data_IF_660683546063
#
_entry.id   IF_660683546063
#
_cell.length_a   1.000
_cell.length_b   1.000
_cell.length_c   1.000
_cell.angle_alpha   90.00
_cell.angle_beta   90.00
_cell.angle_gamma   90.00
#
_symmetry.space_group_name_H-M   'P 1'
#
loop_
_entity.id
_entity.type
_entity.pdbx_description
1 polymer ?
#
# COMPACT_ATOMS: atom_id res chain seq x y z
N UNK A 1 -34.05 40.58 -0.08
CA UNK A 1 -33.87 42.31 -0.02
C UNK A 1 -33.17 42.26 -1.66
N UNK A 2 -31.82 41.85 -1.99
CA UNK A 2 -30.75 41.76 -2.81
C UNK A 2 -31.68 40.94 -3.93
N UNK A 3 -32.71 40.33 -4.04
CA UNK A 3 -33.62 40.12 -5.09
C UNK A 3 -34.41 41.01 -5.54
N UNK A 4 -34.31 41.82 -4.82
CA UNK A 4 -35.56 42.63 -5.21
C UNK A 4 -35.23 43.66 -5.58
N UNK A 5 -33.92 44.28 -5.46
CA UNK A 5 -33.12 44.99 -5.97
C UNK A 5 -32.45 44.81 -7.65
N UNK A 6 -32.43 43.42 -7.37
CA UNK A 6 -31.75 42.36 -9.23
C UNK A 6 -33.07 42.45 -9.47
N UNK A 7 -33.78 42.15 -9.45
CA UNK A 7 -35.68 42.38 -10.07
C UNK A 7 -35.94 43.33 -11.23
N UNK A 8 -35.60 45.15 -10.15
CA UNK A 8 -36.08 45.79 -10.41
C UNK A 8 -35.07 46.82 -11.37
N UNK A 9 -33.43 46.19 -10.97
CA UNK A 9 -32.99 46.67 -12.33
C UNK A 9 -32.79 45.76 -13.59
N UNK A 10 -33.40 44.16 -13.55
CA UNK A 10 -33.32 43.40 -14.36
C UNK A 10 -34.96 44.28 -15.49
N UNK A 11 -36.22 44.48 -14.53
CA UNK A 11 -37.56 45.08 -14.92
C UNK A 11 -36.76 46.74 -15.91
N UNK A 12 -35.76 47.26 -15.46
CA UNK A 12 -35.38 48.68 -16.02
C UNK A 12 -34.79 48.01 -17.13
N UNK A 13 -34.33 47.00 -17.85
CA UNK A 13 -33.86 46.43 -19.19
C UNK A 13 -32.39 46.56 -19.07
N UNK A 14 -31.66 46.57 -17.37
CA UNK A 14 -30.34 46.23 -17.16
C UNK A 14 -29.60 47.34 -17.32
N UNK A 15 -30.09 49.04 -17.34
CA UNK A 15 -29.46 49.66 -18.12
C UNK A 15 -27.85 50.34 -17.51
N UNK A 16 -27.00 50.84 -18.06
CA UNK A 16 -25.53 50.96 -17.40
C UNK A 16 -25.57 51.70 -16.42
N UNK A 17 -24.28 50.92 -15.64
CA UNK A 17 -23.78 51.50 -14.24
C UNK A 17 -22.87 52.89 -14.22
N UNK A 18 -23.43 53.68 -14.07
CA UNK A 18 -22.39 55.51 -13.70
C UNK A 18 -22.40 55.50 -12.44
N UNK A 19 -20.87 55.23 -11.63
CA UNK A 19 -20.74 55.71 -10.73
C UNK A 19 -21.47 54.99 -9.57
N UNK A 20 -22.37 53.71 -9.13
CA UNK A 20 -22.71 52.87 -8.62
C UNK A 20 -24.27 53.01 -8.57
N UNK A 21 -25.15 54.32 -9.56
CA UNK A 21 -26.32 54.57 -9.33
C UNK A 21 -26.36 53.75 -11.45
N UNK A 22 -27.75 53.46 -11.44
CA UNK A 22 -28.50 53.41 -12.26
C UNK A 22 -29.68 54.26 -12.60
N UNK A 23 -30.24 54.81 -14.29
CA UNK A 23 -31.28 55.46 -14.40
C UNK A 23 -31.86 54.69 -15.46
N UNK A 24 -33.19 54.96 -15.60
CA UNK A 24 -34.35 54.64 -16.12
C UNK A 24 -35.46 55.68 -16.27
N UNK A 25 -35.65 55.75 -17.70
CA UNK A 25 -36.52 57.13 -17.92
C UNK A 25 -37.30 56.07 -19.40
N UNK A 26 -38.46 55.71 -18.79
CA UNK A 26 -39.47 55.37 -19.70
C UNK A 26 -41.42 54.98 -19.28
N UNK A 27 -41.66 54.54 -19.84
CA UNK A 27 -43.47 53.98 -19.65
C UNK A 27 -43.12 52.75 -18.17
N UNK A 28 -43.81 52.93 -17.47
CA UNK A 28 -44.08 52.20 -16.61
C UNK A 28 -44.85 50.64 -16.93
N UNK A 29 -44.31 49.59 -16.48
CA UNK A 29 -43.84 48.16 -17.07
C UNK A 29 -44.97 47.66 -15.58
N UNK A 30 -46.09 46.68 -15.42
CA UNK A 30 -46.24 45.68 -14.60
C UNK A 30 -45.00 45.28 -13.46
N UNK A 31 -43.91 44.93 -14.01
CA UNK A 31 -42.97 44.57 -13.47
C UNK A 31 -42.05 45.55 -13.15
N UNK A 32 -41.81 46.89 -13.47
CA UNK A 32 -41.32 47.50 -13.17
C UNK A 32 -42.20 48.09 -11.85
N UNK A 33 -43.07 48.42 -12.01
CA UNK A 33 -44.09 48.70 -10.43
C UNK A 33 -43.92 47.84 -9.38
N UNK A 34 -44.51 46.45 -10.15
CA UNK A 34 -44.04 45.00 -8.98
C UNK A 34 -42.94 45.59 -7.92
N UNK A 35 -41.70 45.57 -8.94
CA UNK A 35 -40.18 45.74 -8.23
C UNK A 35 -39.95 46.63 -7.34
N UNK A 36 -40.71 47.92 -7.74
CA UNK A 36 -40.70 49.13 -6.71
C UNK A 36 -41.42 49.20 -5.69
N UNK A 37 -42.43 48.66 -5.68
CA UNK A 37 -43.35 48.48 -4.60
C UNK A 37 -42.59 47.59 -3.72
N UNK A 38 -42.16 46.30 -4.18
CA UNK A 38 -41.04 45.49 -2.95
C UNK A 38 -39.90 45.66 -2.95
N UNK A 39 -39.18 47.13 -3.28
CA UNK A 39 -38.14 47.90 -2.86
C UNK A 39 -38.46 48.95 -2.05
N UNK A 40 -39.75 49.54 -1.21
CA UNK A 40 -40.24 50.09 -0.59
C UNK A 40 -39.86 50.40 0.51
N UNK A 41 -39.28 49.25 1.11
CA UNK A 41 -38.98 48.91 2.38
C UNK A 41 -37.41 48.70 2.42
N UNK A 42 -36.74 49.23 1.00
CA UNK A 42 -35.15 48.19 0.95
C UNK A 42 -34.38 49.16 2.15
N UNK A 43 -33.93 48.12 2.94
CA UNK A 43 -33.03 48.77 4.22
C UNK A 43 -31.47 49.17 3.27
N UNK A 44 -30.84 50.45 3.91
CA UNK A 44 -29.71 51.12 3.29
C UNK A 44 -28.85 50.47 2.87
N UNK A 45 -28.64 48.91 3.32
CA UNK A 45 -27.30 48.26 2.59
C UNK A 45 -27.51 47.75 1.71
N UNK A 46 -28.88 47.34 1.24
CA UNK A 46 -29.41 46.97 -0.24
C UNK A 46 -29.56 47.96 -0.87
N UNK A 47 -28.86 49.03 -0.94
CA UNK A 47 -29.28 50.38 -2.02
C UNK A 47 -30.18 51.50 -1.34
N UNK A 48 -30.55 52.35 -2.46
CA UNK A 48 -31.18 53.52 -2.01
C UNK A 48 -32.25 54.19 -3.75
N UNK A 49 -33.39 53.81 -3.55
CA UNK A 49 -34.20 54.89 -4.39
C UNK A 49 -33.57 56.46 -4.25
N UNK A 50 -32.93 56.71 -5.51
CA UNK A 50 -32.51 58.52 -5.03
C UNK A 50 -33.46 59.15 -5.27
N UNK A 51 -34.12 58.88 -6.59
CA UNK A 51 -35.40 59.55 -7.50
C UNK A 51 -36.20 58.48 -8.01
N UNK A 52 -37.52 59.12 -7.92
CA UNK A 52 -38.67 58.43 -8.37
C UNK A 52 -39.75 59.19 -8.20
N UNK A 53 -39.73 59.85 -10.08
CA UNK A 53 -40.61 60.85 -10.16
C UNK A 53 -41.84 60.31 -11.27
N UNK A 54 -42.99 60.37 -11.41
CA UNK A 54 -43.97 60.19 -12.97
C UNK A 54 -44.15 61.39 -13.75
N UNK A 55 -43.21 62.07 -14.72
CA UNK A 55 -43.73 62.73 -15.75
C UNK A 55 -44.57 63.24 -16.25
N UNK A 56 -44.89 64.23 -16.95
CA UNK A 56 -46.22 64.63 -17.71
C UNK A 56 -45.84 63.67 -18.92
N UNK A 57 -46.44 63.32 -19.34
CA UNK A 57 -46.86 61.97 -20.53
C UNK A 57 -47.21 60.65 -19.99
N UNK A 58 -46.79 60.62 -18.66
CA UNK A 58 -46.81 59.02 -17.88
C UNK A 58 -45.49 58.31 -17.67
N UNK A 59 -44.22 58.92 -18.42
CA UNK A 59 -43.06 58.08 -17.83
C UNK A 59 -42.45 58.04 -16.76
N UNK A 60 -41.99 57.38 -15.82
CA UNK A 60 -41.31 57.14 -15.03
C UNK A 60 -40.04 57.50 -14.96
N UNK A 61 -39.62 58.28 -14.26
CA UNK A 61 -37.94 58.29 -14.19
C UNK A 61 -37.39 57.61 -12.61
N UNK A 62 -36.76 57.27 -12.63
CA UNK A 62 -36.01 56.10 -11.84
C UNK A 62 -34.57 56.60 -11.52
N UNK A 63 -33.90 56.74 -10.64
CA UNK A 63 -32.75 56.62 -10.17
C UNK A 63 -32.44 55.53 -9.08
N UNK A 64 -31.99 54.48 -9.51
CA UNK A 64 -31.60 53.61 -8.40
C UNK A 64 -29.87 53.35 -7.84
N UNK A 65 -29.33 53.49 -6.68
CA UNK A 65 -28.59 53.88 -5.87
C UNK A 65 -28.02 51.91 -5.87
N UNK A 66 -27.58 51.06 -6.47
CA UNK A 66 -27.18 49.94 -6.09
C UNK A 66 -26.23 50.21 -4.93
N UNK A 67 -26.06 48.44 -4.47
CA UNK A 67 -25.31 48.49 -2.89
C UNK A 67 -23.87 48.13 -3.64
N UNK A 68 -22.61 48.03 -2.96
CA UNK A 68 -21.47 47.77 -2.83
C UNK A 68 -20.89 47.01 -1.93
N UNK A 69 -21.22 46.51 -1.14
CA UNK A 69 -21.29 46.39 0.45
C UNK A 69 -21.37 44.51 0.07
N UNK A 70 -21.24 44.17 1.26
CA UNK A 70 -20.85 42.15 1.56
C UNK A 70 -22.94 42.05 1.52
N UNK A 71 -23.44 43.04 1.42
CA UNK A 71 -24.75 42.80 1.68
C UNK A 71 -25.61 42.84 0.38
N UNK A 72 -24.50 43.11 -0.90
CA UNK A 72 -25.25 42.80 -2.00
C UNK A 72 -23.83 43.75 -3.16
N UNK A 73 -23.63 43.41 -3.85
CA UNK A 73 -22.60 43.63 -4.83
C UNK A 73 -23.01 43.46 -6.60
N UNK A 74 -22.70 44.33 -7.88
CA UNK A 74 -22.77 44.45 -8.69
C UNK A 74 -21.39 44.32 -9.43
N UNK A 75 -21.21 43.36 -10.46
CA UNK A 75 -19.90 43.33 -10.97
C UNK A 75 -20.45 43.09 -12.40
N UNK A 76 -19.44 43.67 -13.36
CA UNK A 76 -19.80 44.23 -14.71
C UNK A 76 -19.49 43.06 -15.72
N UNK A 77 -18.44 41.94 -15.12
CA UNK A 77 -18.01 40.80 -15.95
C UNK A 77 -17.41 40.21 -14.75
N UNK A 78 -17.12 39.07 -15.33
CA UNK A 78 -16.55 37.94 -14.68
C UNK A 78 -15.40 37.79 -13.93
N UNK A 79 -14.52 38.45 -14.87
CA UNK A 79 -12.64 38.91 -14.30
C UNK A 79 -12.97 40.25 -13.17
N UNK A 80 -14.14 40.85 -12.89
CA UNK A 80 -14.42 41.84 -12.03
C UNK A 80 -14.87 41.12 -10.58
N UNK A 81 -15.53 40.19 -11.11
CA UNK A 81 -16.01 39.18 -9.96
C UNK A 81 -14.76 38.36 -9.34
N UNK A 82 -13.84 37.64 -10.49
CA UNK A 82 -12.61 37.10 -9.87
C UNK A 82 -11.49 37.74 -9.12
N UNK A 83 -11.70 39.09 -8.99
CA UNK A 83 -10.65 39.80 -8.79
C UNK A 83 -11.41 40.12 -7.23
N UNK A 84 -12.65 39.75 -6.57
CA UNK A 84 -13.09 39.48 -5.54
C UNK A 84 -11.98 38.83 -4.20
N UNK A 85 -11.26 39.32 -3.42
CA UNK A 85 -10.35 38.83 -2.21
C UNK A 85 -11.02 37.85 -1.45
N UNK A 86 -12.59 37.40 -1.53
CA UNK A 86 -13.37 36.49 -0.74
C UNK A 86 -13.14 35.03 -1.59
N UNK A 87 -13.04 35.48 -3.38
CA UNK A 87 -12.26 34.20 -3.80
C UNK A 87 -11.45 33.73 -3.32
N UNK A 88 -10.13 34.42 -3.67
CA UNK A 88 -8.83 34.26 -3.30
C UNK A 88 -8.92 33.10 -1.42
N UNK A 89 -9.40 33.58 -0.94
CA UNK A 89 -9.95 32.96 0.22
C UNK A 89 -10.85 31.73 0.16
N UNK A 90 -10.92 31.03 -1.11
CA UNK A 90 -12.03 29.73 -1.62
C UNK A 90 -13.11 30.07 -0.74
N UNK A 91 -13.78 31.39 -0.63
CA UNK A 91 -14.95 31.69 -0.27
C UNK A 91 -15.88 32.54 -1.68
N UNK A 92 -16.93 31.70 -1.50
CA UNK A 92 -17.75 31.85 -2.99
C UNK A 92 -18.79 33.43 -2.27
N UNK A 93 -18.75 34.76 -2.68
CA UNK A 93 -19.58 35.94 -2.20
C UNK A 93 -21.04 35.35 -2.46
N UNK A 94 -21.90 35.46 -1.41
CA UNK A 94 -23.05 35.74 -1.56
C UNK A 94 -23.87 37.41 -2.35
N UNK A 95 -25.01 37.05 -2.86
CA UNK A 95 -25.70 38.36 -2.62
C UNK A 95 -24.73 39.23 -4.27
N UNK A 96 -24.64 38.27 -5.17
CA UNK A 96 -23.62 38.47 -6.14
C UNK A 96 -24.60 38.64 -7.61
N UNK A 97 -24.34 39.98 -8.36
CA UNK A 97 -25.23 40.15 -9.34
C UNK A 97 -23.86 40.50 -10.77
N UNK A 98 -23.72 39.52 -11.81
CA UNK A 98 -23.08 39.92 -12.87
C UNK A 98 -23.75 39.99 -14.33
N UNK A 99 -23.13 41.58 -14.58
CA UNK A 99 -24.29 42.25 -15.40
C UNK A 99 -23.98 41.78 -16.73
N UNK A 100 -22.98 41.21 -17.19
CA UNK A 100 -22.75 40.63 -19.02
C UNK A 100 -23.44 39.36 -18.97
N UNK A 101 -23.35 38.48 -18.01
CA UNK A 101 -24.10 37.19 -17.97
C UNK A 101 -25.13 37.27 -17.48
N UNK A 102 -26.11 38.47 -17.02
CA UNK A 102 -27.21 38.85 -16.75
C UNK A 102 -27.76 37.94 -15.18
N UNK A 103 -26.80 36.97 -14.48
CA UNK A 103 -27.12 35.91 -13.63
C UNK A 103 -26.61 36.76 -12.19
N UNK A 104 -27.13 35.90 -11.25
CA UNK A 104 -27.39 36.35 -10.31
C UNK A 104 -27.48 34.98 -8.97
N UNK A 105 -26.78 35.07 -8.05
CA UNK A 105 -26.11 33.87 -7.25
C UNK A 105 -27.89 32.87 -6.91
N UNK A 106 -28.72 33.70 -6.73
CA UNK A 106 -30.35 32.78 -6.54
C UNK A 106 -30.66 32.61 -7.97
N UNK A 107 -30.32 32.80 -8.72
CA UNK A 107 -30.65 32.39 -9.96
C UNK A 107 -30.79 30.77 -10.36
N UNK A 108 -32.03 30.32 -10.87
CA UNK A 108 -31.68 28.99 -11.28
C UNK A 108 -30.72 27.93 -11.83
N UNK A 109 -30.12 28.69 -12.90
CA UNK A 109 -29.73 28.80 -14.16
C UNK A 109 -27.82 29.15 -14.12
N UNK A 110 -27.19 28.64 -13.45
CA UNK A 110 -25.76 29.01 -13.25
C UNK A 110 -24.79 28.46 -14.05
N UNK A 111 -24.49 29.72 -14.75
CA UNK A 111 -23.26 29.77 -16.22
C UNK A 111 -22.40 28.92 -15.85
N UNK A 112 -21.47 28.38 -16.71
CA UNK A 112 -20.08 27.87 -16.98
C UNK A 112 -18.91 28.14 -16.46
N UNK A 113 -18.84 29.38 -16.61
CA UNK A 113 -17.54 30.12 -15.72
C UNK A 113 -18.12 30.60 -14.49
N UNK A 114 -18.97 30.74 -13.53
CA UNK A 114 -19.09 30.61 -12.23
C UNK A 114 -19.23 29.19 -11.77
N UNK A 115 -19.30 28.29 -12.62
CA UNK A 115 -19.25 26.55 -11.98
C UNK A 115 -17.84 26.29 -11.63
N UNK A 116 -16.83 27.42 -12.58
CA UNK A 116 -15.88 27.12 -12.80
C UNK A 116 -14.69 28.10 -11.46
N UNK A 117 -15.63 29.21 -11.39
CA UNK A 117 -15.02 29.77 -10.41
C UNK A 117 -15.19 29.19 -8.70
N UNK A 118 -16.11 28.65 -8.61
CA UNK A 118 -16.94 27.75 -7.26
C UNK A 118 -16.11 26.71 -7.20
N UNK A 119 -15.59 26.10 -8.14
CA UNK A 119 -14.71 24.85 -8.37
C UNK A 119 -13.21 25.47 -7.71
N UNK A 120 -12.61 26.60 -8.41
CA UNK A 120 -11.51 27.26 -8.34
C UNK A 120 -11.31 27.56 -6.57
N UNK A 121 -12.40 28.05 -6.02
CA UNK A 121 -12.92 28.30 -4.28
C UNK A 121 -12.89 26.72 -3.60
N UNK A 122 -13.29 25.96 -4.35
CA UNK A 122 -13.22 24.97 -3.59
C UNK A 122 -11.89 24.35 -3.83
N UNK A 123 -11.13 24.17 -4.23
CA UNK A 123 -9.84 23.85 -4.56
C UNK A 123 -8.77 24.39 -3.81
N UNK A 124 -9.15 25.64 -3.47
CA UNK A 124 -8.20 26.62 -2.46
C UNK A 124 -8.61 26.06 -0.67
N UNK A 125 -9.84 25.83 -0.77
CA UNK A 125 -10.36 25.29 0.32
C UNK A 125 -9.38 23.76 0.69
N UNK A 126 -9.38 23.12 -0.32
CA UNK A 126 -8.70 21.44 0.09
C UNK A 126 -7.25 22.02 0.05
N UNK A 127 -6.72 22.49 -0.85
CA UNK A 127 -5.08 23.14 -0.76
C UNK A 127 -5.15 23.71 0.97
N UNK A 128 -5.40 24.65 1.53
CA UNK A 128 -5.24 25.02 2.61
C UNK A 128 -5.64 23.92 3.86
N UNK A 129 -6.36 22.94 3.64
CA UNK A 129 -6.55 21.88 4.52
C UNK A 129 -4.62 20.58 4.17
N UNK A 130 -4.93 20.94 2.81
CA UNK A 130 -3.55 19.97 2.49
C UNK A 130 -1.92 20.85 2.93
N UNK A 131 -2.00 22.14 2.82
CA UNK A 131 -0.90 22.81 2.77
C UNK A 131 -0.12 22.59 4.47
N UNK A 132 1.07 22.48 4.77
CA UNK A 132 1.57 22.09 5.67
C UNK A 132 1.43 23.38 6.73
N UNK A 133 1.70 24.53 6.40
CA UNK A 133 1.29 25.62 6.76
C UNK A 133 0.47 26.38 6.08
N UNK A 134 -0.65 27.46 6.75
CA UNK A 134 -1.49 28.40 6.10
C UNK A 134 -0.88 29.81 6.82
N UNK A 135 -0.99 30.73 5.98
CA UNK A 135 -0.99 32.16 6.76
C UNK A 135 -2.54 32.67 5.65
N UNK A 136 -3.07 32.87 6.65
CA UNK A 136 -4.60 33.68 6.68
C UNK A 136 -4.40 35.10 6.98
N UNK A 137 -3.62 35.56 7.38
CA UNK A 137 -3.40 36.73 8.41
C UNK A 137 -2.58 37.83 7.78
N UNK A 138 -1.72 37.74 6.98
CA UNK A 138 -0.67 38.22 6.21
C UNK A 138 -1.37 38.79 5.10
N UNK A 139 -2.62 38.55 4.40
CA UNK A 139 -3.28 39.41 3.11
C UNK A 139 -4.62 39.50 3.76
N UNK A 140 -5.75 40.58 3.17
CA UNK A 140 -7.31 40.53 3.78
C UNK A 140 -7.48 39.57 2.37
N UNK A 141 -7.10 39.86 1.22
CA UNK A 141 -7.70 39.09 0.13
C UNK A 141 -7.15 37.51 -0.46
N UNK A 142 -5.88 36.68 0.08
CA UNK A 142 -5.30 36.30 -0.31
C UNK A 142 -5.12 34.85 1.11
N UNK A 143 -4.84 33.68 0.83
CA UNK A 143 -4.11 32.82 1.99
C UNK A 143 -2.57 32.64 1.13
N UNK A 144 -1.74 32.36 2.13
CA UNK A 144 -0.58 32.03 1.65
C UNK A 144 0.01 30.74 2.63
N UNK A 145 -0.11 29.98 1.48
CA UNK A 145 -0.12 28.14 1.28
C UNK A 145 1.69 27.69 1.12
N UNK A 146 1.87 26.88 2.06
CA UNK A 146 2.99 26.66 2.08
C UNK A 146 3.44 24.99 2.15
N UNK A 147 3.86 24.87 1.05
CA UNK A 147 4.70 23.44 0.26
C UNK A 147 6.20 23.53 0.12
N UNK A 148 5.96 21.81 0.67
CA UNK A 148 7.51 21.73 0.96
C UNK A 148 8.59 20.62 -0.05
N UNK A 149 9.27 20.37 -0.65
CA UNK A 149 9.99 19.12 -1.03
C UNK A 149 11.16 18.68 -0.33
N UNK A 150 11.05 17.37 0.29
CA UNK A 150 12.34 17.23 0.93
C UNK A 150 13.48 17.10 0.60
N UNK A 151 14.98 16.90 1.30
CA UNK A 151 15.82 16.97 0.58
C UNK A 151 15.99 15.72 -0.14
N UNK A 152 16.51 16.17 -1.65
CA UNK A 152 16.89 14.92 -2.83
C UNK A 152 18.36 14.75 -2.37
N UNK A 153 18.76 14.13 -1.84
CA UNK A 153 20.45 13.59 -1.83
C UNK A 153 21.34 15.31 -2.07
N UNK A 154 21.40 15.65 -3.43
CA UNK A 154 22.07 16.65 -3.41
C UNK A 154 21.66 18.24 -3.15
N UNK A 155 20.03 18.34 -3.64
CA UNK A 155 19.43 19.58 -2.94
C UNK A 155 19.11 19.42 -1.70
N UNK A 156 19.22 20.72 -1.02
CA UNK A 156 18.81 20.89 0.59
C UNK A 156 16.85 21.39 0.20
N UNK A 157 16.03 21.12 1.63
CA UNK A 157 14.76 20.70 1.41
C UNK A 157 14.63 22.67 0.71
N UNK A 158 13.35 22.53 -0.01
CA UNK A 158 12.62 23.61 -0.71
C UNK A 158 10.93 23.73 -0.07
N UNK A 159 10.82 25.29 0.08
CA UNK A 159 9.52 25.52 0.55
C UNK A 159 9.56 26.39 -0.32
N UNK A 160 7.85 25.85 -1.03
CA UNK A 160 7.31 27.19 -1.62
C UNK A 160 6.24 27.59 -1.23
N UNK A 161 6.15 29.25 -1.68
CA UNK A 161 5.06 29.73 -1.43
C UNK A 161 4.25 29.99 -1.69
N UNK A 162 2.50 29.38 -2.41
CA UNK A 162 1.68 29.84 -3.07
C UNK A 162 0.22 30.68 -2.50
N UNK A 163 0.84 31.61 -3.07
CA UNK A 163 -0.56 32.99 -2.34
C UNK A 163 -1.20 32.84 -3.87
N UNK A 164 -2.75 32.30 -2.83
CA UNK A 164 -4.04 31.77 -3.98
C UNK A 164 -4.93 33.11 -4.34
N UNK A 165 -4.00 33.97 -5.27
CA UNK A 165 -4.49 35.00 -6.06
C UNK A 165 -5.76 34.09 -7.12
N UNK A 166 -6.48 34.99 -6.98
CA UNK A 166 -7.53 34.82 -8.37
C UNK A 166 -7.49 35.58 -9.27
N UNK A 167 -7.73 35.58 -10.60
CA UNK A 167 -7.85 36.13 -11.50
C UNK A 167 -8.77 35.81 -12.60
N UNK A 168 -8.74 36.03 -14.08
CA UNK A 168 -10.10 35.80 -14.72
C UNK A 168 -8.80 34.70 -15.53
N UNK A 169 -7.63 34.06 -15.30
CA UNK A 169 -6.85 33.44 -16.01
C UNK A 169 -6.90 32.26 -15.66
N UNK A 170 -7.30 31.87 -14.27
CA UNK A 170 -8.09 30.47 -13.54
C UNK A 170 -9.07 29.70 -14.41
N UNK A 171 -9.74 30.58 -15.44
CA UNK A 171 -10.95 30.21 -16.05
C UNK A 171 -10.44 29.47 -16.93
N UNK A 172 -11.29 28.49 -17.95
CA UNK A 172 -11.08 27.71 -18.69
C UNK A 172 -10.30 26.45 -18.78
N UNK A 173 -9.76 26.07 -17.13
CA UNK A 173 -8.73 25.08 -16.76
C UNK A 173 -9.77 24.07 -16.20
N UNK A 174 -9.49 22.80 -16.68
CA UNK A 174 -10.36 21.89 -16.06
C UNK A 174 -9.44 20.99 -15.03
N UNK A 175 -10.47 21.00 -13.70
CA UNK A 175 -10.40 20.56 -12.41
C UNK A 175 -10.77 19.23 -12.43
N UNK A 176 -9.86 18.35 -12.91
CA UNK A 176 -10.22 17.07 -12.57
C UNK A 176 -9.75 16.23 -11.37
N UNK A 177 -10.98 15.37 -11.23
CA UNK A 177 -10.62 14.57 -10.24
C UNK A 177 -10.50 15.18 -8.85
N UNK A 178 -11.26 16.29 -8.19
CA UNK A 178 -11.31 16.71 -7.30
C UNK A 178 -11.88 16.03 -6.24
N UNK A 179 -13.04 15.01 -6.56
CA UNK A 179 -13.60 14.03 -5.49
C UNK A 179 -12.30 13.38 -4.57
N UNK A 180 -11.27 12.65 -5.78
CA UNK A 180 -10.22 12.64 -5.09
C UNK A 180 -9.11 12.86 -3.76
N UNK A 181 -9.48 14.24 -4.36
CA UNK A 181 -8.65 14.94 -3.19
C UNK A 181 -9.67 15.27 -1.99
N UNK A 182 -10.66 15.36 -1.95
CA UNK A 182 -12.06 15.47 -0.99
C UNK A 182 -11.74 13.87 0.21
N UNK A 183 -12.06 12.96 -0.65
CA UNK A 183 -11.95 12.01 0.21
C UNK A 183 -10.88 11.54 1.02
N UNK A 184 -9.35 12.18 0.55
CA UNK A 184 -8.26 11.96 1.11
C UNK A 184 -8.22 12.48 2.64
N UNK A 185 -9.09 14.08 2.04
CA UNK A 185 -9.40 15.30 2.98
C UNK A 185 -10.58 14.76 4.45
N UNK A 186 -11.13 13.87 4.11
CA UNK A 186 -12.57 13.76 4.38
C UNK A 186 -12.16 13.23 6.03
N UNK A 187 -12.44 14.36 6.77
CA UNK A 187 -12.20 13.84 8.55
C UNK A 187 -12.88 11.98 9.04
N UNK A 188 -13.61 11.67 8.26
CA UNK A 188 -13.44 10.23 8.28
C UNK A 188 -13.30 9.21 7.65
N UNK A 189 -12.27 9.69 7.04
CA UNK A 189 -10.97 8.44 6.73
C UNK A 189 -10.01 9.22 7.62
N UNK A 190 -9.68 9.34 8.70
CA UNK A 190 -8.49 9.85 9.00
C UNK A 190 -7.63 8.84 9.53
N UNK A 191 -8.71 7.42 10.45
CA UNK A 191 -8.37 6.28 10.77
C UNK A 191 -7.52 5.05 9.76
N UNK A 192 -7.58 5.98 8.21
CA UNK A 192 -7.60 4.93 7.45
C UNK A 192 -6.35 4.67 7.52
N UNK A 193 -5.57 3.39 7.32
CA UNK A 193 -4.24 3.55 6.73
C UNK A 193 -3.71 4.17 5.88
N UNK A 194 -2.33 4.50 6.17
CA UNK A 194 -1.60 4.98 4.69
C UNK A 194 -1.96 6.58 4.52
N UNK A 195 -3.23 7.25 5.04
CA UNK A 195 -3.29 8.64 4.85
C UNK A 195 -2.76 9.44 4.43
N UNK A 196 -1.71 9.52 5.61
CA UNK A 196 -0.69 10.85 6.07
C UNK A 196 0.03 10.82 4.72
N UNK A 197 1.05 9.52 4.70
CA UNK A 197 2.08 8.92 2.89
C UNK A 197 1.47 9.84 2.31
N UNK A 198 0.13 9.75 2.12
CA UNK A 198 -1.32 10.15 0.47
C UNK A 198 -1.46 11.46 0.79
N UNK A 199 -1.71 12.19 1.89
CA UNK A 199 -1.53 13.51 1.87
C UNK A 199 0.11 14.12 1.52
N UNK A 200 1.28 13.39 2.13
CA UNK A 200 2.51 14.11 1.86
C UNK A 200 2.58 13.57 0.45
N UNK A 201 1.98 12.27 -0.50
CA UNK A 201 2.57 11.93 -1.58
C UNK A 201 1.70 13.79 -2.90
N UNK A 202 0.71 14.16 -2.23
CA UNK A 202 -0.28 15.17 -3.33
C UNK A 202 0.58 16.64 -2.75
N UNK A 203 0.76 16.98 -1.56
CA UNK A 203 1.94 17.71 -1.01
C UNK A 203 3.44 18.47 -2.10
N UNK A 204 4.23 17.36 -1.87
CA UNK A 204 5.26 16.88 -2.77
C UNK A 204 4.79 16.99 -4.30
N UNK A 205 3.56 16.44 -4.42
CA UNK A 205 3.39 16.76 -5.96
C UNK A 205 3.24 18.08 -6.23
N UNK A 206 2.28 18.91 -5.84
CA UNK A 206 1.80 20.44 -5.88
C UNK A 206 3.79 21.06 -5.48
N UNK A 207 4.31 21.12 -4.78
CA UNK A 207 5.22 21.51 -4.40
C UNK A 207 6.30 20.83 -5.96
N UNK A 208 6.34 19.89 -6.23
CA UNK A 208 7.47 19.47 -7.50
C UNK A 208 6.53 20.31 -9.29
N UNK A 209 5.45 20.43 -9.47
CA UNK A 209 4.75 21.69 -10.24
C UNK A 209 5.29 22.63 -9.83
N UNK A 210 5.36 23.40 -8.77
CA UNK A 210 6.30 25.06 -8.47
C UNK A 210 7.56 25.20 -9.04
N UNK A 211 7.72 23.67 -8.45
CA UNK A 211 9.35 23.83 -8.47
C UNK A 211 9.41 24.06 -10.19
N UNK A 212 9.13 23.19 -11.04
CA UNK A 212 9.42 23.33 -12.63
C UNK A 212 9.11 24.25 -12.91
N UNK A 213 8.34 25.73 -12.29
CA UNK A 213 7.67 26.83 -12.76
C UNK A 213 7.80 27.89 -11.60
N UNK A 214 9.20 27.61 -11.14
CA UNK A 214 9.42 28.76 -10.24
C UNK A 214 9.73 30.15 -10.60
N UNK A 215 9.65 30.62 -11.91
CA UNK A 215 9.74 32.25 -12.54
C UNK A 215 8.97 32.42 -12.87
N UNK A 216 7.30 31.55 -12.61
CA UNK A 216 6.07 32.28 -12.92
C UNK A 216 5.45 32.95 -11.37
N UNK A 217 4.97 34.16 -11.58
CA UNK A 217 4.87 34.99 -10.31
C UNK A 217 3.23 34.73 -9.89
N UNK A 218 2.65 33.91 -10.52
CA UNK A 218 1.35 33.20 -9.84
C UNK A 218 1.34 31.84 -9.46
N UNK A 219 1.68 31.09 -8.85
CA UNK A 219 2.03 30.08 -8.34
C UNK A 219 0.77 29.21 -8.61
N UNK A 220 -0.34 29.88 -8.07
CA UNK A 220 -1.45 29.50 -7.83
C UNK A 220 -2.28 29.34 -9.26
N UNK A 221 -1.72 29.94 -9.90
CA UNK A 221 -2.73 29.81 -11.42
C UNK A 221 -1.77 28.25 -11.92
N UNK A 222 -0.52 28.50 -11.74
CA UNK A 222 0.10 27.33 -12.30
C UNK A 222 -0.12 25.92 -12.10
N UNK A 223 -0.84 26.19 -10.68
CA UNK A 223 -1.21 24.96 -9.97
C UNK A 223 -2.63 24.81 -10.90
N UNK A 224 -3.72 25.95 -11.15
CA UNK A 224 -4.68 25.33 -11.76
C UNK A 224 -4.48 24.61 -13.27
N UNK A 225 -3.68 25.70 -13.75
CA UNK A 225 -3.86 25.29 -15.30
C UNK A 225 -2.76 23.98 -15.43
N UNK A 226 -2.00 23.23 -14.90
CA UNK A 226 -1.19 22.31 -14.89
C UNK A 226 -1.42 21.27 -14.10
N UNK A 227 -2.63 21.36 -13.43
CA UNK A 227 -3.46 20.65 -12.53
C UNK A 227 -3.43 18.79 -12.66
N UNK A 228 -3.17 18.42 -14.25
CA UNK A 228 -3.22 17.26 -15.11
C UNK A 228 -1.71 16.89 -14.41
N UNK A 229 -0.88 17.58 -14.68
CA UNK A 229 0.60 17.17 -14.15
C UNK A 229 0.87 17.18 -12.37
N UNK A 230 0.01 17.62 -11.71
CA UNK A 230 -0.09 17.23 -10.24
C UNK A 230 -0.77 16.29 -9.89
N UNK A 231 -1.88 15.87 -10.68
CA UNK A 231 -2.15 14.31 -10.61
C UNK A 231 -1.64 12.93 -11.37
N UNK A 232 -0.64 13.20 -12.56
CA UNK A 232 0.23 12.68 -12.72
C UNK A 232 1.44 12.60 -11.95
N UNK A 233 2.32 13.55 -11.13
CA UNK A 233 3.24 13.60 -10.37
C UNK A 233 2.60 12.59 -9.08
N UNK A 234 1.33 13.16 -8.82
CA UNK A 234 1.20 12.22 -7.38
C UNK A 234 0.86 10.62 -8.13
N UNK A 235 0.29 10.19 -8.66
CA UNK A 235 0.15 9.02 -9.15
C UNK A 235 1.29 7.99 -9.29
N UNK A 236 2.49 8.69 -10.20
CA UNK A 236 3.95 8.55 -10.06
C UNK A 236 4.65 8.02 -8.35
N UNK A 237 4.51 9.01 -7.69
CA UNK A 237 4.77 8.79 -6.23
C UNK A 237 4.13 7.84 -5.69
N UNK A 238 2.82 7.72 -5.25
CA UNK A 238 1.95 6.64 -5.14
C UNK A 238 2.62 5.02 -5.48
N UNK A 239 2.24 5.10 -6.88
CA UNK A 239 3.19 4.05 -6.83
C UNK A 239 4.50 3.36 -6.69
N UNK A 240 5.45 4.64 -6.69
CA UNK A 240 6.59 4.74 -6.35
C UNK A 240 6.95 3.87 -4.80
N UNK A 241 6.41 4.60 -3.96
CA UNK A 241 5.99 3.97 -2.69
C UNK A 241 5.32 2.64 -2.28
N UNK A 242 3.35 2.33 -3.23
CA UNK A 242 3.60 0.92 -3.38
C UNK A 242 4.16 0.15 -3.52
N UNK A 243 5.60 0.39 -4.54
CA UNK A 243 6.23 -0.78 -5.16
C UNK A 243 7.40 -0.84 -4.44
N UNK A 244 7.80 0.44 -3.35
CA UNK A 244 8.59 0.20 -2.32
C UNK A 244 8.28 -0.43 -1.08
N UNK A 245 7.25 -0.21 -0.79
CA UNK A 245 6.34 -0.96 0.27
C UNK A 245 6.38 -2.68 0.05
N UNK A 246 5.85 -2.72 -1.06
CA UNK A 246 5.83 -4.60 -1.62
C UNK A 246 7.16 -5.30 -1.62
N UNK A 247 8.17 -4.71 -2.30
CA UNK A 247 9.86 -4.72 -1.65
C UNK A 247 9.98 -5.19 -0.99
N UNK A 248 9.74 -4.21 0.32
CA UNK A 248 10.93 -4.46 2.19
C UNK A 248 9.47 -5.48 2.44
N UNK A 249 8.31 -5.45 1.99
CA UNK A 249 7.44 -6.74 2.67
C UNK A 249 7.99 -7.91 1.68
N UNK A 250 8.23 -8.33 0.20
CA UNK A 250 8.63 -9.63 -0.12
C UNK A 250 10.35 -9.51 0.20
N UNK A 251 11.18 -8.74 0.63
CA UNK A 251 12.20 -8.77 1.61
C UNK A 251 12.38 -9.31 2.87
N UNK A 252 11.07 -9.00 3.78
CA UNK A 252 11.06 -8.94 5.33
C UNK A 252 10.64 -11.10 5.25
N UNK A 253 9.57 -10.93 4.02
CA UNK A 253 9.20 -12.45 4.28
C UNK A 253 10.28 -13.28 3.26
N UNK A 254 11.23 -12.74 2.58
CA UNK A 254 12.30 -13.86 2.29
C UNK A 254 13.65 -14.15 3.49
N UNK A 255 13.57 -12.92 4.28
CA UNK A 255 14.12 -13.10 5.16
C UNK A 255 13.77 -13.86 6.32
N UNK A 256 12.75 -13.92 6.73
CA UNK A 256 11.67 -15.01 7.33
C UNK A 256 11.46 -16.32 7.18
N UNK A 257 11.13 -16.59 5.87
CA UNK A 257 11.89 -17.67 5.28
C UNK A 257 12.96 -18.33 5.60
N UNK A 258 13.57 -17.50 5.14
CA UNK A 258 15.37 -18.11 5.48
C UNK A 258 15.44 -18.88 6.74
N UNK A 259 15.31 -17.55 7.51
CA UNK A 259 15.36 -18.15 9.24
C UNK A 259 14.23 -19.68 9.60
N UNK A 260 13.28 -19.73 9.13
CA UNK A 260 12.07 -20.44 9.56
C UNK A 260 12.59 -21.63 9.15
N UNK A 261 13.23 -21.65 7.94
CA UNK A 261 13.50 -23.41 6.92
C UNK A 261 15.14 -23.40 7.61
N UNK A 262 15.47 -22.54 7.87
CA UNK A 262 17.30 -22.92 8.11
C UNK A 262 17.09 -23.38 9.83
N UNK A 263 16.47 -22.63 11.10
CA UNK A 263 15.70 -23.62 12.15
C UNK A 263 15.36 -24.91 12.00
N UNK A 264 14.62 -24.94 11.07
CA UNK A 264 13.79 -26.19 11.23
C UNK A 264 14.59 -27.23 10.60
N UNK A 265 15.61 -26.99 9.99
CA UNK A 265 17.10 -27.97 9.02
C UNK A 265 17.70 -28.30 10.07
N UNK A 266 18.15 -27.37 10.84
CA UNK A 266 19.20 -27.25 11.61
C UNK A 266 18.16 -28.13 13.39
N UNK A 267 17.21 -28.12 13.53
CA UNK A 267 16.39 -28.91 14.08
C UNK A 267 16.51 -30.61 14.11
N UNK A 268 16.10 -30.83 12.47
CA UNK A 268 16.03 -32.28 12.20
C UNK A 268 17.61 -32.55 12.81
N UNK A 269 19.18 -31.98 12.47
CA UNK A 269 20.30 -32.07 12.72
C UNK A 269 20.31 -32.35 13.85
N UNK A 270 19.57 -31.15 15.16
CA UNK A 270 19.57 -31.69 16.41
C UNK A 270 18.95 -32.30 17.14
N UNK A 271 17.91 -33.14 16.82
CA UNK A 271 17.34 -34.58 16.93
C UNK A 271 17.75 -35.57 16.86
N UNK A 272 19.08 -35.75 16.00
CA UNK A 272 19.88 -36.61 15.79
C UNK A 272 21.58 -36.93 15.98
N UNK A 273 21.44 -35.52 16.42
CA UNK A 273 22.75 -35.54 17.06
C UNK A 273 22.65 -35.90 18.45
N UNK A 274 21.98 -36.20 19.53
CA UNK A 274 21.73 -37.22 20.47
C UNK A 274 21.65 -38.57 20.24
N UNK A 275 20.92 -38.70 19.15
CA UNK A 275 20.52 -40.01 19.13
C UNK A 275 21.13 -40.86 18.03
N UNK A 276 22.90 -40.04 17.89
CA UNK A 276 23.72 -40.56 17.14
C UNK A 276 24.76 -40.77 18.23
N UNK A 277 25.03 -40.22 19.11
CA UNK A 277 25.98 -40.80 20.59
C UNK A 277 25.74 -41.87 20.61
N UNK A 278 24.39 -42.86 20.78
CA UNK A 278 24.11 -44.25 20.51
C UNK A 278 24.75 -44.92 19.73
N UNK A 279 24.96 -44.69 18.26
CA UNK A 279 26.16 -45.43 17.69
C UNK A 279 27.84 -45.76 18.38
N UNK A 280 28.00 -45.05 19.07
CA UNK A 280 29.73 -45.47 19.89
C UNK A 280 29.09 -46.53 20.74
N UNK A 281 28.22 -46.33 21.69
CA UNK A 281 27.84 -47.21 22.52
C UNK A 281 27.01 -48.38 21.88
N UNK A 282 26.80 -49.03 20.68
CA UNK A 282 26.16 -49.95 20.31
C UNK A 282 27.39 -51.08 19.87
N UNK A 283 28.42 -49.92 19.55
CA UNK A 283 29.47 -50.64 19.12
C UNK A 283 30.34 -51.65 20.54
N UNK A 284 30.53 -51.12 21.82
CA UNK A 284 30.62 -51.67 23.16
C UNK A 284 30.17 -53.16 23.09
N UNK A 285 28.84 -53.39 22.49
CA UNK A 285 28.20 -54.72 22.19
C UNK A 285 28.93 -55.39 21.72
N UNK A 286 29.97 -55.31 21.21
CA UNK A 286 30.78 -56.85 20.38
C UNK A 286 32.10 -56.62 21.85
N UNK A 287 32.40 -55.77 22.64
CA UNK A 287 33.19 -56.33 23.30
C UNK A 287 32.50 -57.37 24.51
N UNK A 288 31.43 -56.85 24.76
CA UNK A 288 30.17 -57.75 25.65
C UNK A 288 30.02 -59.04 24.95
N UNK A 289 29.58 -58.77 23.40
CA UNK A 289 29.84 -60.41 22.97
C UNK A 289 30.84 -61.14 22.89
N UNK A 290 31.87 -60.53 22.85
CA UNK A 290 33.40 -61.01 22.31
C UNK A 290 33.74 -61.80 24.12
N UNK A 291 33.36 -60.95 25.22
CA UNK A 291 33.40 -61.54 27.03
C UNK A 291 32.34 -62.68 27.43
N UNK A 292 30.92 -63.26 26.60
CA UNK A 292 30.07 -63.21 26.74
C UNK A 292 30.59 -65.53 26.69
N UNK A 293 29.64 -65.85 28.25
CA UNK A 293 30.49 -67.15 28.23
C UNK A 293 29.28 -67.96 27.92
N UNK A 294 28.27 -67.64 27.70
CA UNK A 294 26.73 -68.71 27.45
C UNK A 294 26.66 -68.50 25.70
N UNK A 295 26.14 -69.54 25.22
CA UNK A 295 25.64 -69.58 23.74
C UNK A 295 24.64 -68.70 23.45
N UNK A 296 23.40 -68.88 24.96
CA UNK A 296 22.38 -67.84 24.62
C UNK A 296 22.52 -66.62 25.56
N UNK A 297 23.74 -66.34 25.75
CA UNK A 297 24.18 -64.59 26.08
C UNK A 297 24.42 -64.20 25.07
N UNK A 298 25.32 -64.66 23.87
CA UNK A 298 25.54 -64.39 23.15
C UNK A 298 24.35 -64.19 21.63
N UNK A 299 23.43 -65.20 21.63
CA UNK A 299 22.04 -65.03 20.99
C UNK A 299 21.58 -63.95 21.35
N UNK A 300 21.12 -63.83 22.18
CA UNK A 300 20.17 -62.57 23.47
C UNK A 300 21.28 -61.22 22.83
N UNK A 301 22.57 -61.12 22.78
CA UNK A 301 23.10 -59.84 22.86
C UNK A 301 23.19 -59.57 21.13
N UNK A 302 23.61 -60.61 19.90
CA UNK A 302 23.00 -60.18 19.09
C UNK A 302 22.00 -60.12 18.20
N UNK A 303 20.88 -60.87 18.58
CA UNK A 303 19.36 -60.46 18.71
C UNK A 303 19.15 -58.86 19.21
N UNK A 304 19.73 -58.33 20.45
CA UNK A 304 20.07 -56.82 20.63
C UNK A 304 20.94 -56.09 19.53
N UNK A 305 21.73 -56.58 19.00
CA UNK A 305 22.11 -55.18 18.48
C UNK A 305 21.47 -55.33 17.07
N UNK A 306 20.79 -56.30 16.17
CA UNK A 306 20.13 -56.45 15.17
C UNK A 306 19.21 -55.63 15.30
N UNK A 307 18.24 -55.35 16.47
CA UNK A 307 16.90 -54.64 16.57
C UNK A 307 17.41 -53.05 17.06
N UNK A 308 18.37 -52.90 17.60
CA UNK A 308 19.20 -51.52 17.82
C UNK A 308 19.08 -50.76 16.18
N UNK A 309 19.88 -51.76 15.26
CA UNK A 309 20.29 -51.32 14.38
C UNK A 309 19.40 -50.96 13.05
N UNK A 310 18.38 -51.87 13.20
CA UNK A 310 17.27 -51.87 13.14
C UNK A 310 16.11 -50.24 13.07
N UNK A 311 16.07 -50.32 14.48
CA UNK A 311 15.12 -48.89 15.05
C UNK A 311 16.25 -48.06 14.53
N UNK A 312 17.56 -47.69 14.90
CA UNK A 312 18.47 -46.44 14.27
C UNK A 312 18.33 -46.64 12.58
N UNK A 313 18.01 -47.65 11.91
CA UNK A 313 17.40 -46.96 10.42
C UNK A 313 16.35 -46.53 10.19
N UNK A 314 15.42 -47.22 10.73
CA UNK A 314 13.87 -46.56 10.70
C UNK A 314 13.99 -45.05 10.68
N UNK A 315 14.77 -44.41 12.00
CA UNK A 315 14.72 -43.52 12.50
C UNK A 315 15.39 -42.36 11.43
N UNK A 316 16.51 -42.78 11.01
CA UNK A 316 17.10 -41.98 10.04
C UNK A 316 16.77 -42.05 8.61
N UNK A 317 15.88 -43.22 8.56
CA UNK A 317 14.79 -43.05 7.16
C UNK A 317 14.01 -41.36 7.20
N UNK A 318 13.18 -41.70 8.63
CA UNK A 318 12.09 -41.22 8.90
C UNK A 318 12.65 -39.60 8.75
N UNK A 319 13.69 -39.45 9.41
CA UNK A 319 14.68 -37.86 9.12
C UNK A 319 14.79 -37.56 7.77
N UNK A 320 15.29 -38.42 7.18
CA UNK A 320 15.57 -38.35 5.28
C UNK A 320 14.44 -37.50 4.54
N UNK A 321 13.12 -38.78 4.99
CA UNK A 321 11.66 -37.91 4.20
C UNK A 321 11.36 -36.80 4.63
N UNK A 322 11.61 -36.38 6.11
CA UNK A 322 11.68 -35.09 6.68
C UNK A 322 11.95 -34.13 6.38
N UNK A 323 13.50 -34.31 6.11
CA UNK A 323 14.42 -33.34 5.12
C UNK A 323 13.55 -33.40 4.00
N UNK A 324 13.28 -34.17 3.39
CA UNK A 324 13.01 -34.28 1.85
C UNK A 324 11.78 -33.05 2.02
N UNK A 325 10.79 -33.26 2.40
CA UNK A 325 9.87 -32.65 2.71
C UNK A 325 9.56 -31.17 3.24
N UNK A 326 10.39 -30.67 4.37
CA UNK A 326 11.08 -29.39 4.03
C UNK A 326 11.93 -28.63 3.28
N UNK A 327 12.77 -29.43 2.15
CA UNK A 327 13.20 -28.62 0.98
C UNK A 327 12.39 -28.73 -0.06
N UNK A 328 11.27 -29.45 -0.07
CA UNK A 328 9.89 -29.22 -1.06
C UNK A 328 8.84 -28.16 -0.53
N UNK A 329 8.46 -28.29 0.62
CA UNK A 329 8.01 -27.34 1.20
C UNK A 329 8.70 -25.71 0.98
N UNK A 330 10.01 -25.57 1.34
CA UNK A 330 10.60 -24.20 0.96
C UNK A 330 10.31 -24.07 -0.68
N UNK A 331 11.12 -25.02 -1.54
CA UNK A 331 10.82 -24.71 -3.11
C UNK A 331 9.42 -24.30 -3.68
N UNK A 332 8.46 -25.16 -3.25
CA UNK A 332 7.41 -24.64 -3.08
C UNK A 332 6.60 -23.06 -2.71
N UNK A 333 7.34 -22.38 -1.55
CA UNK A 333 6.87 -21.31 -1.20
C UNK A 333 8.00 -20.10 -2.09
N UNK A 334 8.81 -21.06 -2.32
CA UNK A 334 9.93 -19.56 -3.59
C UNK A 334 9.43 -20.05 -4.82
N UNK A 335 8.32 -20.90 -5.06
CA UNK A 335 8.59 -20.62 -6.40
C UNK A 335 7.57 -19.43 -6.96
N UNK A 336 6.64 -18.58 -6.06
CA UNK A 336 6.10 -17.91 -6.08
C UNK A 336 6.70 -16.32 -6.54
N UNK A 337 8.04 -16.38 -5.49
CA UNK A 337 9.43 -15.55 -6.12
C UNK A 337 9.75 -15.35 -7.02
N UNK A 338 10.29 -16.62 -7.49
CA UNK A 338 10.94 -16.48 -9.08
C UNK A 338 10.44 -16.14 -9.88
N UNK A 339 8.66 -16.33 -9.65
CA UNK A 339 8.03 -16.23 -11.22
C UNK A 339 7.83 -14.53 -11.45
N UNK A 340 7.85 -13.78 -9.74
CA UNK A 340 8.07 -12.22 -10.24
C UNK A 340 9.68 -11.61 -9.95
N UNK A 341 10.55 -12.88 -10.36
CA UNK A 341 12.31 -12.66 -9.75
C UNK A 341 12.60 -11.26 -11.07
N UNK A 342 11.82 -10.99 -12.27
CA UNK A 342 12.05 -10.25 -13.30
C UNK A 342 11.57 -8.58 -12.59
N UNK A 343 10.45 -8.23 -12.16
CA UNK A 343 10.09 -7.41 -11.53
C UNK A 343 10.68 -6.66 -10.04
N UNK A 344 11.51 -7.45 -9.45
CA UNK A 344 12.18 -7.10 -8.44
C UNK A 344 13.60 -6.58 -8.75
N UNK A 345 13.99 -5.58 -7.62
CA UNK A 345 15.45 -4.84 -7.62
C UNK A 345 16.59 -5.81 -7.70
N UNK A 346 17.92 -5.25 -8.49
CA UNK A 346 19.08 -6.25 -8.50
C UNK A 346 19.49 -6.87 -7.31
N UNK A 347 19.12 -5.70 -6.31
CA UNK A 347 19.56 -6.11 -4.48
C UNK A 347 18.85 -7.36 -3.85
N UNK A 348 17.24 -7.06 -4.16
CA UNK A 348 15.95 -8.28 -3.96
C UNK A 348 16.78 -9.92 -4.67
N UNK A 349 17.00 -9.79 -6.16
CA UNK A 349 16.82 -10.82 -6.61
C UNK A 349 18.31 -11.28 -6.43
N UNK A 350 19.73 -10.78 -6.10
CA UNK A 350 20.67 -11.34 -5.89
C UNK A 350 20.77 -11.76 -4.30
N UNK A 351 19.82 -11.15 -3.06
CA UNK A 351 19.12 -12.00 -1.83
C UNK A 351 18.70 -13.31 -2.31
N UNK A 352 17.52 -12.93 -3.21
CA UNK A 352 17.03 -14.42 -3.34
C UNK A 352 17.80 -15.64 -3.55
N UNK A 353 18.47 -15.32 -4.95
CA UNK A 353 19.56 -16.04 -5.11
C UNK A 353 20.21 -17.21 -4.15
N UNK A 354 20.69 -16.24 -3.37
CA UNK A 354 21.67 -16.65 -1.99
C UNK A 354 21.24 -17.51 -1.15
N UNK A 355 19.99 -16.83 -0.45
CA UNK A 355 18.68 -17.53 0.07
C UNK A 355 18.78 -19.16 -0.73
N UNK A 356 18.43 -19.39 -1.51
CA UNK A 356 18.01 -20.28 -2.50
C UNK A 356 19.23 -21.45 -2.57
N UNK A 357 20.46 -21.01 -2.76
CA UNK A 357 21.23 -21.58 -2.43
C UNK A 357 21.98 -22.11 -1.46
N UNK A 358 21.71 -21.27 -0.27
CA UNK A 358 22.19 -21.78 0.75
C UNK A 358 21.26 -22.85 1.46
N UNK A 359 19.65 -22.69 1.36
CA UNK A 359 19.08 -23.75 1.91
C UNK A 359 19.71 -25.11 1.17
N UNK A 360 19.76 -25.15 0.03
CA UNK A 360 19.80 -26.25 -0.96
C UNK A 360 21.15 -26.85 -0.49
N UNK A 361 21.88 -26.21 0.01
CA UNK A 361 23.29 -26.47 0.14
C UNK A 361 23.34 -27.29 2.00
N UNK A 362 22.67 -26.92 2.40
CA UNK A 362 22.46 -27.30 3.80
C UNK A 362 21.43 -28.41 3.65
N UNK A 363 20.63 -28.46 3.15
CA UNK A 363 20.06 -29.79 2.21
C UNK A 363 20.15 -31.21 1.94
N UNK A 364 21.31 -30.68 1.16
CA UNK A 364 22.25 -31.47 0.46
C UNK A 364 23.22 -32.07 1.72
N UNK A 365 23.92 -31.10 2.49
CA UNK A 365 24.69 -31.71 3.53
C UNK A 365 24.03 -32.14 4.47
N UNK A 366 22.81 -32.39 5.09
CA UNK A 366 21.96 -33.26 5.74
C UNK A 366 21.55 -34.55 4.99
N UNK A 367 21.60 -34.40 4.08
CA UNK A 367 21.07 -35.06 2.93
C UNK A 367 22.38 -36.90 3.23
N UNK A 368 23.18 -35.96 2.93
CA UNK A 368 24.49 -36.65 2.91
C UNK A 368 25.03 -37.28 4.53
N UNK A 369 25.08 -36.59 5.35
CA UNK A 369 25.17 -36.82 6.27
C UNK A 369 24.33 -37.86 7.08
N UNK A 370 22.54 -38.26 6.54
CA UNK A 370 21.93 -39.55 6.64
C UNK A 370 22.33 -40.36 6.17
N UNK A 371 22.83 -40.20 4.96
CA UNK A 371 23.14 -41.71 3.90
C UNK A 371 24.45 -42.14 4.82
N UNK A 372 25.36 -41.35 5.36
CA UNK A 372 26.83 -41.63 6.01
C UNK A 372 26.36 -42.31 6.75
N UNK A 373 25.45 -41.72 7.61
CA UNK A 373 25.09 -42.32 9.47
C UNK A 373 24.11 -43.66 9.11
N UNK A 374 23.23 -44.01 7.90
CA UNK A 374 22.53 -45.23 7.65
C UNK A 374 23.58 -46.45 7.07
N UNK A 375 24.44 -45.95 6.78
CA UNK A 375 25.69 -47.35 6.34
C UNK A 375 26.19 -47.47 7.55
N UNK A 376 26.66 -46.71 8.68
CA UNK A 376 27.35 -46.76 10.32
C UNK A 376 26.22 -47.34 10.61
N UNK A 377 24.93 -47.42 10.71
CA UNK A 377 23.92 -48.54 11.70
C UNK A 377 23.56 -49.35 11.19
N UNK A 378 24.24 -50.03 9.87
CA UNK A 378 24.50 -51.27 10.01
C UNK A 378 25.67 -52.37 10.32
N UNK A 379 27.08 -51.46 10.63
CA UNK A 379 27.96 -51.82 11.08
C UNK A 379 28.06 -52.58 12.74
N UNK A 380 27.07 -52.23 13.44
CA UNK A 380 26.73 -52.98 14.88
C UNK A 380 26.18 -54.33 14.67
N UNK A 381 24.70 -54.46 13.73
CA UNK A 381 24.45 -55.58 13.31
C UNK A 381 25.72 -56.50 12.43
N UNK A 382 26.32 -55.97 11.61
CA UNK A 382 27.26 -56.96 10.63
C UNK A 382 28.43 -57.60 11.53
N UNK A 383 28.96 -56.77 12.63
CA UNK A 383 29.81 -56.77 13.62
C UNK A 383 29.60 -57.64 15.07
N UNK A 384 28.49 -57.73 14.44
CA UNK A 384 27.82 -59.17 16.06
C UNK A 384 27.65 -60.41 15.05
N UNK A 385 27.25 -60.32 14.18
CA UNK A 385 27.09 -61.42 13.41
C UNK A 385 28.51 -62.40 13.24
N UNK A 386 29.39 -61.11 12.65
CA UNK A 386 30.97 -61.77 12.11
C UNK A 386 31.58 -62.19 13.84
N UNK A 387 31.18 -61.44 14.62
CA UNK A 387 31.69 -61.62 15.97
C UNK A 387 30.97 -63.52 16.77
N UNK A 388 30.33 -63.30 16.67
CA UNK A 388 28.98 -64.34 16.48
C UNK A 388 29.58 -65.58 15.91
N UNK A 389 30.04 -65.56 14.58
CA UNK A 389 30.75 -66.63 13.67
C UNK A 389 31.83 -66.91 14.01
N UNK A 390 32.98 -66.35 14.45
CA UNK A 390 34.43 -66.82 14.47
C UNK A 390 34.30 -67.32 15.98
N UNK A 391 33.73 -66.50 16.82
CA UNK A 391 33.70 -66.92 17.98
C UNK A 391 33.30 -68.64 18.43
N UNK A 392 31.81 -68.59 17.63
CA UNK A 392 30.82 -69.99 17.88
C UNK A 392 31.39 -70.69 16.64
N UNK A 393 32.45 -70.62 15.71
CA UNK A 393 32.85 -71.43 14.54
C UNK A 393 32.63 -73.26 14.78
N UNK A 394 33.48 -73.21 15.65
CA UNK A 394 33.82 -74.65 16.17
C UNK A 394 32.86 -75.54 16.52
N UNK A 395 31.87 -74.61 17.83
CA UNK A 395 30.31 -75.33 18.03
C UNK A 395 29.21 -75.30 16.91
N UNK A 396 28.78 -74.67 15.68
CA UNK A 396 28.37 -74.26 15.24
C UNK A 396 28.84 -75.61 13.62
N UNK A 397 30.01 -75.81 13.62
CA UNK A 397 30.89 -76.73 12.87
C UNK A 397 30.08 -78.57 13.85
N UNK A 398 30.40 -78.15 14.79
CA UNK A 398 30.09 -79.56 15.63
C UNK A 398 28.28 -79.64 15.56
N UNK A 399 27.86 -78.51 15.09
CA UNK A 399 26.64 -78.49 15.11
C UNK A 399 25.57 -78.78 14.29
N UNK A 400 26.52 -78.63 12.86
CA UNK A 400 26.21 -78.93 11.73
C UNK A 400 26.66 -80.18 11.32
N UNK A 401 27.57 -80.60 11.71
CA UNK A 401 28.57 -82.04 12.02
C UNK A 401 27.32 -83.04 12.83
N UNK A 402 27.14 -82.53 13.77
CA UNK A 402 25.95 -83.22 14.46
C UNK A 402 24.50 -83.94 13.92
N UNK A 403 24.08 -82.64 13.36
CA UNK A 403 22.82 -82.50 12.34
C UNK A 403 23.16 -83.56 10.92
N UNK A 404 24.16 -83.21 10.70
CA UNK A 404 24.68 -84.18 9.29
C UNK A 404 24.66 -85.83 9.66
N UNK A 405 25.46 -85.95 10.90
CA UNK A 405 24.87 -87.54 11.22
C UNK A 405 24.18 -87.82 12.18
N UNK A 406 23.04 -87.00 12.28
CA UNK A 406 21.85 -87.60 12.91
C UNK A 406 21.20 -87.99 11.64
N UNK A 407 21.12 -86.61 10.52
CA UNK A 407 20.49 -87.19 9.09
C UNK A 407 20.96 -88.77 8.71
N UNK A 408 22.35 -88.92 8.71
CA UNK A 408 23.16 -90.13 8.11
C UNK A 408 23.19 -91.08 9.33
N UNK A 409 22.33 -91.30 10.29
CA UNK A 409 22.96 -92.29 11.33
C UNK A 409 20.89 -93.11 11.53
N UNK A 410 20.12 -91.73 10.82
CA UNK A 410 18.80 -92.22 10.39
C UNK A 410 18.51 -93.39 9.64
N UNK A 411 19.76 -93.81 8.68
CA UNK A 411 19.67 -94.26 7.18
C UNK A 411 19.93 -95.96 7.59
N UNK A 412 20.32 -96.62 8.81
CA UNK A 412 20.44 -98.01 9.06
C UNK A 412 19.03 -98.61 8.48
N UNK A 413 18.70 -99.09 8.19
CA UNK A 413 17.23 -100.09 8.01
C UNK A 413 17.94 -101.67 8.47
N UNK A 414 16.83 -102.01 8.87
CA UNK A 414 16.83 -103.22 9.64
C UNK A 414 16.80 -104.43 8.13
N UNK A 415 18.24 -105.55 8.05
CA UNK A 415 17.76 -106.37 6.85
C UNK A 415 16.96 -107.97 7.75
N UNK A 416 15.33 -107.48 7.15
CA UNK A 416 14.86 -109.04 7.06
C UNK A 416 14.01 -108.64 5.71
N UNK A 417 13.50 -110.09 5.59
CA UNK A 417 12.94 -110.52 4.26
C UNK A 417 13.62 -111.16 3.37
N UNK A 418 14.41 -112.24 2.56
CA UNK A 418 13.87 -112.89 1.46
C UNK A 418 14.63 -114.28 1.38
N UNK A 419 13.65 -115.12 1.71
CA UNK A 419 13.80 -116.17 1.19
C UNK A 419 12.30 -116.91 1.14
N UNK A 420 11.92 -117.48 0.22
CA UNK A 420 11.31 -118.95 0.82
C UNK A 420 12.40 -120.81 0.40
#
# INVERSE_FOLDING_TARGET
MFSNVVALYRAMGAPAIEGGVVSYEGLPTTEITAALQACKDLQPEFGKIQHHEVVEGGVVEIELRLPTNESGRFYANVSDLARNGSLGKGQFPQNVYVVDLGWADFDVSEPTQIKELRRVCRLIELLALLAIGVDKDSSPDTYNLFFALPPDGAKPPRTFLLATQVDEQVLGHELRHMSLLEEILNRKNENKAHLSERKLMIRMAIAGVIEKFENEPNHFLVVVREWKEVLTTYRANLQTYVYGFSFEKARRELAQAEIDYGTKLSGVLGDIAGKMLALPISFAGWVVLNTSTSAFEGFVLVLGLIVVSLVLLAILHNQMLQTERLLHSFNVVFDDFKDKIKTYPPKLQGLLRITIEQVERQGRTLRRTFQLLQILALLPAAGAVLVALVKYWGSFLWGIVTVISTIFAGATFDPIFLSP
#
